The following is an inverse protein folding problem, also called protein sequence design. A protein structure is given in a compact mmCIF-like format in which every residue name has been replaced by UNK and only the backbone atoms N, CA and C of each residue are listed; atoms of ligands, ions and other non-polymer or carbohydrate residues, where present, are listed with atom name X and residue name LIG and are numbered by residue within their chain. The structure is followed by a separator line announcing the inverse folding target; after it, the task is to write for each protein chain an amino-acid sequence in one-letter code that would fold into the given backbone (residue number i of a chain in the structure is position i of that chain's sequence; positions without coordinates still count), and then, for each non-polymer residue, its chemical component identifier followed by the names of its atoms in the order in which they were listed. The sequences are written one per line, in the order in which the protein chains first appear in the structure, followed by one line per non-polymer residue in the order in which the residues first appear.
data_IF_642392136300
#
_entry.id   IF_642392136300
#
_cell.length_a   1.000
_cell.length_b   1.000
_cell.length_c   1.000
_cell.angle_alpha   90.00
_cell.angle_beta   90.00
_cell.angle_gamma   90.00
#
_symmetry.space_group_name_H-M   'P 1'
#
loop_
_entity.id
_entity.type
_entity.pdbx_description
1 polymer ?
#
# COMPACT_ATOMS: atom_id res chain seq x y z
N UNK A 1 14.24 -17.01 5.96
CA UNK A 1 14.01 -16.10 4.44
C UNK A 1 12.85 -15.47 5.06
N UNK A 2 13.27 -13.97 5.06
CA UNK A 2 12.11 -13.01 5.37
C UNK A 2 11.35 -12.82 3.89
N UNK A 3 9.87 -13.06 4.16
CA UNK A 3 9.38 -12.80 2.76
C UNK A 3 9.75 -11.38 2.20
N UNK A 4 10.06 -11.43 0.72
CA UNK A 4 10.12 -10.18 0.55
C UNK A 4 8.41 -9.08 0.41
N UNK A 5 9.08 -8.03 1.08
CA UNK A 5 8.06 -7.28 1.85
C UNK A 5 7.18 -6.19 0.72
N UNK A 6 7.60 -6.60 -0.47
CA UNK A 6 7.17 -6.20 -1.83
C UNK A 6 5.52 -6.23 -2.21
N UNK A 7 4.53 -5.41 -1.48
CA UNK A 7 3.11 -5.41 -1.66
C UNK A 7 2.53 -4.13 -2.12
N UNK A 8 1.48 -4.92 -2.78
CA UNK A 8 0.15 -3.78 -3.13
C UNK A 8 -0.81 -3.13 -2.19
N UNK A 9 -0.64 -2.19 -1.72
CA UNK A 9 -1.29 -1.39 -0.68
C UNK A 9 -3.24 -0.91 -1.17
N UNK A 10 -2.91 -0.81 -2.52
CA UNK A 10 -4.17 0.03 -2.38
C UNK A 10 -4.67 -1.12 -3.95
N UNK A 11 -5.72 -1.50 -4.34
CA UNK A 11 -6.48 -2.24 -5.74
C UNK A 11 -7.19 -0.93 -6.63
N UNK A 12 -6.89 -0.77 -7.56
CA UNK A 12 -6.93 0.58 -8.29
C UNK A 12 -6.51 1.42 -8.52
N UNK A 13 -6.51 2.14 -9.90
CA UNK A 13 -5.48 3.88 -10.05
C UNK A 13 -5.87 4.97 -8.80
N UNK A 14 -4.93 4.84 -7.88
CA UNK A 14 -5.88 6.30 -7.34
C UNK A 14 -5.64 7.60 -8.05
N UNK A 15 -6.78 8.05 -7.45
CA UNK A 15 -7.02 9.44 -8.04
C UNK A 15 -6.11 10.44 -6.97
N UNK A 16 -5.77 11.92 -7.46
CA UNK A 16 -5.30 12.76 -6.82
C UNK A 16 -5.43 12.53 -5.26
N UNK A 17 -6.23 12.75 -4.43
CA UNK A 17 -6.78 12.68 -3.48
C UNK A 17 -6.65 11.37 -2.45
N UNK A 18 -6.46 10.24 -2.69
CA UNK A 18 -6.38 8.93 -2.91
C UNK A 18 -4.75 8.64 -2.78
N UNK A 19 -4.00 9.38 -3.66
CA UNK A 19 -2.49 8.98 -3.53
C UNK A 19 -1.79 10.01 -2.63
N UNK A 20 -2.44 11.48 -2.33
CA UNK A 20 -1.72 11.99 -0.90
C UNK A 20 -2.45 11.19 0.27
N UNK A 21 -3.55 11.02 0.43
CA UNK A 21 -3.89 9.91 1.85
C UNK A 21 -2.85 8.75 1.47
N UNK A 22 -2.52 8.10 0.63
CA UNK A 22 -1.53 7.14 0.52
C UNK A 22 -0.13 7.36 1.26
N UNK A 23 0.42 8.22 0.23
CA UNK A 23 1.59 8.93 1.16
C UNK A 23 1.95 9.11 2.70
N UNK A 24 0.75 9.42 3.02
CA UNK A 24 0.22 9.91 4.18
C UNK A 24 -0.42 8.44 5.42
N UNK A 25 -0.66 7.34 4.73
CA UNK A 25 -1.69 6.18 5.28
C UNK A 25 -0.63 6.08 6.67
N UNK A 26 0.72 5.96 6.81
CA UNK A 26 1.28 5.61 8.19
C UNK A 26 1.38 6.73 9.62
N UNK A 27 0.96 8.15 8.93
CA UNK A 27 0.77 9.37 9.72
C UNK A 27 1.27 9.26 11.54
N UNK A 28 0.17 8.83 11.73
CA UNK A 28 -0.35 8.25 12.94
C UNK A 28 0.00 7.33 13.75
N UNK A 29 1.43 6.50 13.32
CA UNK A 29 1.70 6.07 13.32
C UNK A 29 2.59 6.19 14.90
N UNK A 30 2.39 5.43 15.74
CA UNK A 30 3.90 5.87 17.66
C UNK A 30 5.00 5.53 17.07
N UNK A 31 5.95 6.23 17.54
CA UNK A 31 7.41 6.19 17.61
C UNK A 31 7.64 6.26 15.68
N UNK A 32 7.02 6.62 14.65
CA UNK A 32 7.28 6.86 13.50
C UNK A 32 8.58 6.96 13.13
N UNK A 33 9.87 7.65 13.73
CA UNK A 33 11.00 7.81 13.60
C UNK A 33 12.25 6.79 14.03
N UNK A 34 11.83 6.32 14.49
CA UNK A 34 12.41 4.94 14.96
C UNK A 34 12.92 3.92 13.42
N UNK A 35 14.25 3.56 13.96
CA UNK A 35 14.88 2.78 12.66
C UNK A 35 13.83 1.87 11.99
N UNK A 36 13.20 1.22 12.96
CA UNK A 36 12.28 0.12 12.61
C UNK A 36 11.16 0.23 11.44
N UNK A 37 10.95 2.01 11.21
CA UNK A 37 9.92 2.41 10.27
C UNK A 37 10.07 1.86 9.06
N UNK A 38 11.45 1.56 8.55
CA UNK A 38 12.11 1.05 7.64
C UNK A 38 11.48 -0.25 7.01
N UNK A 39 11.46 -1.01 7.63
CA UNK A 39 10.69 -2.12 7.16
C UNK A 39 9.07 -2.22 6.75
N UNK A 40 8.45 -0.79 7.83
CA UNK A 40 7.25 -0.95 7.15
C UNK A 40 7.13 -0.19 6.09
N UNK A 41 7.87 0.76 5.74
CA UNK A 41 7.47 1.42 4.40
C UNK A 41 8.14 1.14 3.27
N UNK A 42 9.25 -0.06 3.63
CA UNK A 42 9.90 -0.22 2.05
C UNK A 42 9.22 -1.45 1.73
N UNK A 43 8.35 -1.73 0.67
CA UNK A 43 8.36 -2.75 -0.67
C UNK A 43 6.34 -2.15 -0.61
N UNK A 44 5.99 -0.73 -0.47
CA UNK A 44 4.46 -0.78 -0.50
C UNK A 44 4.37 0.29 -1.56
N UNK A 45 3.46 -0.40 -2.51
CA UNK A 45 3.00 0.24 -3.78
C UNK A 45 1.88 0.48 -4.18
N UNK A 46 1.33 1.24 -4.92
CA UNK A 46 0.35 0.90 -5.34
C UNK A 46 0.13 2.00 -6.79
N UNK A 47 -0.93 2.02 -7.89
CA UNK A 47 -1.38 2.43 -9.09
C UNK A 47 -1.95 4.40 -8.97
N UNK A 48 -1.23 4.81 -9.85
CA UNK A 48 -2.01 6.20 -9.65
C UNK A 48 -2.30 6.42 -11.05
N UNK A 49 -2.84 7.50 -11.57
CA UNK A 49 -3.06 8.13 -13.10
C UNK A 49 -1.73 8.68 -13.28
N UNK A 50 -2.16 8.92 -15.03
CA UNK A 50 -0.76 10.05 -15.45
C UNK A 50 -0.53 11.13 -15.14
N UNK A 51 -1.32 11.86 -14.42
CA UNK A 51 -1.54 13.23 -14.48
C UNK A 51 -1.31 13.22 -12.94
N UNK A 52 -1.15 11.92 -12.21
CA UNK A 52 -1.25 12.28 -10.87
C UNK A 52 0.82 12.47 -10.63
N UNK A 53 1.05 10.96 -11.46
CA UNK A 53 2.81 10.59 -12.35
C UNK A 53 3.65 12.06 -12.61
N UNK A 54 2.33 12.78 -13.57
CA UNK A 54 3.38 13.95 -14.12
C UNK A 54 3.16 15.06 -13.12
N UNK A 55 2.30 15.49 -12.46
CA UNK A 55 2.04 16.16 -11.23
C UNK A 55 3.69 16.12 -10.37
N UNK A 56 3.84 15.01 -10.14
CA UNK A 56 5.01 14.64 -9.48
C UNK A 56 5.94 14.85 -9.47
N UNK A 57 6.43 14.34 -10.82
CA UNK A 57 7.54 14.76 -11.31
C UNK A 57 7.85 16.18 -12.27
N UNK A 58 6.79 17.22 -12.00
CA UNK A 58 6.83 18.35 -12.28
C UNK A 58 7.17 19.27 -10.89
N UNK A 59 6.63 18.97 -10.11
CA UNK A 59 7.05 19.39 -8.34
C UNK A 59 8.47 20.44 -8.19
N UNK A 60 9.19 18.75 -8.07
CA UNK A 60 10.84 19.56 -7.96
C UNK A 60 11.78 18.53 -8.67
N UNK A 61 12.76 18.81 -9.28
CA UNK A 61 13.80 18.28 -9.96
C UNK A 61 14.03 16.99 -9.09
N UNK A 62 13.43 15.88 -9.82
CA UNK A 62 14.06 14.34 -9.32
C UNK A 62 15.74 14.21 -8.90
N UNK A 63 15.37 13.13 -7.96
CA UNK A 63 16.64 13.05 -7.03
C UNK A 63 17.42 12.15 -8.65
N UNK A 64 17.14 11.53 -9.02
CA UNK A 64 17.51 11.00 -10.25
C UNK A 64 16.09 10.39 -11.33
N UNK A 65 16.72 9.88 -12.40
CA UNK A 65 15.48 9.27 -13.16
C UNK A 65 16.85 8.50 -14.11
N UNK A 66 15.51 7.55 -14.47
CA UNK A 66 16.54 6.43 -14.90
C UNK A 66 14.93 5.32 -15.82
N UNK A 67 15.33 5.63 -17.12
CA UNK A 67 14.08 4.96 -18.08
C UNK A 67 12.94 5.08 -17.88
N UNK A 68 11.83 4.24 -17.11
CA UNK A 68 10.76 4.34 -16.91
C UNK A 68 10.24 4.57 -15.89
N UNK A 69 11.37 5.37 -14.39
CA UNK A 69 11.12 5.43 -13.40
C UNK A 69 12.19 6.79 -12.83
N UNK A 70 11.12 7.93 -11.77
CA UNK A 70 12.29 8.74 -11.31
C UNK A 70 11.86 8.61 -9.56
N UNK A 71 12.72 9.25 -8.89
CA UNK A 71 13.03 8.86 -7.60
C UNK A 71 12.49 10.55 -7.03
N UNK A 72 12.23 10.97 -5.73
CA UNK A 72 11.69 12.19 -4.91
C UNK A 72 13.16 12.17 -4.29
N UNK A 73 13.21 13.71 -4.21
CA UNK A 73 14.22 13.68 -3.30
C UNK A 73 13.86 14.22 -2.02
N UNK A 74 12.65 14.20 -1.24
CA UNK A 74 12.34 14.31 -0.33
C UNK A 74 12.24 12.25 0.47
N UNK A 75 13.45 12.18 1.18
CA UNK A 75 13.61 10.92 2.14
C UNK A 75 12.12 11.03 3.30
N UNK A 76 11.53 10.03 3.52
CA UNK A 76 10.69 9.51 4.01
C UNK A 76 11.07 9.09 5.97
N UNK A 77 11.84 8.43 5.73
CA UNK A 77 13.12 7.78 6.83
C UNK A 77 14.25 6.93 5.94
N UNK A 78 15.51 7.34 7.18
CA UNK A 78 16.77 6.92 6.62
C UNK A 78 17.04 7.08 4.83
N UNK A 79 17.15 5.74 4.25
CA UNK A 79 16.98 6.14 2.88
C UNK A 79 15.93 5.54 2.15
N UNK A 80 14.71 5.94 2.40
CA UNK A 80 13.45 5.28 1.69
C UNK A 80 13.00 6.87 1.18
N UNK A 81 12.46 6.45 0.10
CA UNK A 81 11.36 7.78 -0.69
C UNK A 81 10.78 6.93 -1.82
N UNK A 82 9.77 7.94 -2.20
CA UNK A 82 9.17 7.56 -2.67
C UNK A 82 9.52 7.57 -4.58
N UNK A 83 9.41 6.37 -4.94
CA UNK A 83 9.76 6.08 -6.67
C UNK A 83 8.80 6.10 -7.78
N UNK A 84 8.62 6.74 -8.74
CA UNK A 84 7.33 6.46 -9.45
C UNK A 84 7.72 6.08 -10.91
N UNK A 85 6.83 5.29 -11.01
CA UNK A 85 7.20 3.98 -12.46
C UNK A 85 6.17 4.46 -13.73
N UNK A 86 6.44 4.39 -14.91
CA UNK A 86 6.01 4.42 -15.81
C UNK A 86 5.94 3.06 -16.77
N UNK A 87 5.08 2.13 -16.42
CA UNK A 87 5.47 0.72 -17.13
C UNK A 87 4.45 0.43 -18.20
N UNK A 88 5.06 -0.34 -19.08
CA UNK A 88 3.91 -1.01 -20.15
C UNK A 88 3.54 -2.55 -19.59
N UNK A 89 2.59 -2.58 -19.29
CA UNK A 89 1.62 -3.93 -19.05
C UNK A 89 0.94 -4.05 -19.82
N UNK A 90 0.14 -5.09 -20.51
CA UNK A 90 -0.50 -5.68 -21.35
C UNK A 90 -0.62 -4.75 -22.32
N UNK A 91 0.02 -4.22 -23.10
CA UNK A 91 0.27 -3.50 -24.23
C UNK A 91 -0.16 -1.74 -23.44
N UNK A 92 -0.45 -1.59 -22.50
CA UNK A 92 -0.79 -0.32 -21.79
C UNK A 92 0.18 0.11 -20.56
N UNK A 93 0.31 1.91 -21.35
CA UNK A 93 0.75 2.34 -20.32
C UNK A 93 0.56 2.83 -18.98
N UNK A 94 1.14 2.66 -18.09
CA UNK A 94 0.05 2.14 -16.16
C UNK A 94 1.31 3.26 -15.58
N UNK A 95 0.89 4.16 -14.68
CA UNK A 95 1.90 4.52 -13.51
C UNK A 95 1.68 3.98 -12.10
N UNK A 96 2.62 4.32 -10.98
CA UNK A 96 3.03 3.83 -9.63
C UNK A 96 3.59 4.34 -9.51
N UNK A 97 2.98 4.18 -7.93
CA UNK A 97 4.52 4.66 -6.86
C UNK A 97 4.59 3.73 -6.32
N UNK A 98 5.95 3.79 -5.97
CA UNK A 98 6.01 2.61 -4.50
C UNK A 98 7.34 3.39 -3.63
N UNK A 99 7.28 3.13 -2.48
CA UNK A 99 8.84 3.00 -1.24
C UNK A 99 9.99 2.34 -1.63
N UNK A 100 10.75 2.94 -1.93
CA UNK A 100 12.00 2.25 -2.14
C UNK A 100 13.14 2.89 -1.36
N UNK A 101 13.93 1.64 -0.54
CA UNK A 101 15.26 2.04 -0.02
C UNK A 101 15.88 2.24 -0.84
N UNK A 102 17.19 3.49 -0.97
CA UNK A 102 17.76 4.03 -1.87
C UNK A 102 19.08 3.66 -1.49
N UNK A 103 19.66 3.37 0.41
CA UNK A 103 20.28 2.01 0.82
C UNK A 103 20.78 0.83 0.16
N UNK A 104 19.79 0.37 -0.43
CA UNK A 104 19.88 -0.79 -1.69
C UNK A 104 19.65 -0.32 -2.90
N UNK A 105 20.78 -0.55 -3.45
CA UNK A 105 20.65 0.01 -5.40
C UNK A 105 19.27 -0.89 -6.02
N UNK A 106 19.54 -1.88 -5.64
CA UNK A 106 18.55 -2.57 -6.15
C UNK A 106 17.07 -2.63 -5.89
N UNK A 107 16.76 -1.45 -4.89
CA UNK A 107 15.31 -1.91 -4.65
C UNK A 107 14.27 -1.58 -5.10
N UNK A 108 14.63 -0.62 -6.12
CA UNK A 108 13.75 0.28 -7.41
C UNK A 108 13.45 -0.59 -8.32
N UNK A 109 14.37 -1.07 -8.82
CA UNK A 109 14.46 -2.57 -9.92
C UNK A 109 13.92 -4.08 -9.41
N UNK A 110 13.70 -4.30 -8.04
CA UNK A 110 12.90 -5.09 -7.83
C UNK A 110 11.51 -4.79 -7.30
N UNK A 111 11.12 -3.42 -7.10
CA UNK A 111 9.74 -3.34 -6.63
C UNK A 111 9.39 -3.09 -8.68
N UNK A 112 9.75 -2.77 -9.20
CA UNK A 112 9.59 -2.29 -10.71
C UNK A 112 9.26 -3.89 -11.07
N UNK A 113 10.07 -5.18 -10.83
CA UNK A 113 9.78 -6.31 -11.19
C UNK A 113 8.27 -7.12 -10.38
N UNK A 114 8.70 -6.49 -8.54
CA UNK A 114 7.74 -7.15 -8.65
C UNK A 114 5.92 -6.70 -9.05
N UNK A 115 6.16 -5.54 -9.68
CA UNK A 115 4.72 -4.92 -9.72
C UNK A 115 4.77 -5.01 -11.49
N UNK A 116 5.61 -5.40 -11.84
CA UNK A 116 5.09 -6.24 -13.34
C UNK A 116 4.29 -7.78 -13.11
N UNK A 117 5.16 -8.16 -12.86
CA UNK A 117 5.11 -9.71 -11.79
C UNK A 117 3.29 -9.81 -11.86
N UNK A 118 2.77 -9.16 -10.76
CA UNK A 118 2.11 -9.04 -10.00
C UNK A 118 0.87 -8.28 -10.80
N UNK A 119 1.01 -7.33 -11.73
CA UNK A 119 0.35 -6.99 -12.63
C UNK A 119 0.15 -7.03 -13.82
N UNK A 120 1.09 -8.22 -14.12
CA UNK A 120 0.64 -9.00 -15.79
C UNK A 120 -0.16 -10.50 -15.39
N UNK A 121 -0.17 -10.71 -14.23
CA UNK A 121 -1.32 -12.11 -13.80
C UNK A 121 -2.65 -12.16 -14.57
N UNK A 122 -3.06 -13.35 -15.40
CA UNK A 122 -4.42 -13.15 -15.77
C UNK A 122 -5.41 -12.74 -15.43
N UNK A 123 -5.31 -13.26 -13.98
CA UNK A 123 -6.46 -13.14 -13.04
C UNK A 123 -5.74 -12.43 -11.70
N UNK A 124 -6.19 -11.70 -11.87
CA UNK A 124 -5.47 -10.00 -10.50
C UNK A 124 -6.60 -10.31 -9.47
N UNK A 125 -6.88 -11.29 -8.98
CA UNK A 125 -7.49 -11.98 -7.72
C UNK A 125 -6.34 -11.20 -6.60
N UNK A 126 -7.02 -10.33 -5.42
CA UNK A 126 -6.32 -10.24 -4.50
C UNK A 126 -6.24 -10.91 -3.56
N UNK A 127 -5.01 -11.40 -3.15
CA UNK A 127 -4.74 -12.11 -1.92
C UNK A 127 -5.13 -11.75 -0.51
N UNK A 128 -4.91 -12.22 0.72
CA UNK A 128 -5.72 -11.76 1.82
C UNK A 128 -5.07 -10.47 2.22
N UNK A 129 -3.29 -10.38 2.15
CA UNK A 129 -2.78 -9.31 2.62
C UNK A 129 -3.37 -8.48 2.19
N UNK A 130 -3.18 -8.21 0.64
CA UNK A 130 -3.52 -6.76 -0.43
C UNK A 130 -4.95 -6.88 -0.28
N UNK A 131 -5.88 -7.88 0.24
CA UNK A 131 -7.20 -6.91 0.78
C UNK A 131 -7.16 -6.68 1.94
N UNK A 132 -6.64 -6.80 3.01
CA UNK A 132 -6.09 -6.22 4.70
C UNK A 132 -5.63 -5.02 3.93
N UNK A 133 -4.51 -4.82 3.28
CA UNK A 133 -3.42 -3.45 2.94
C UNK A 133 -4.76 -2.74 2.28
N UNK A 134 -5.82 -3.32 1.47
CA UNK A 134 -6.81 -2.12 0.62
C UNK A 134 -7.85 -1.68 1.93
N UNK A 135 -8.25 -2.34 2.39
CA UNK A 135 -9.16 -2.04 3.31
C UNK A 135 -8.33 -1.01 4.37
N UNK A 136 -7.46 -1.01 4.73
CA UNK A 136 -6.83 -0.26 5.74
C UNK A 136 -6.53 1.09 5.16
N UNK A 137 -6.28 0.67 3.55
CA UNK A 137 -5.92 2.02 2.64
C UNK A 137 -6.91 2.87 2.37
N UNK A 138 -7.99 2.38 2.04
CA UNK A 138 -9.55 3.38 1.67
C UNK A 138 -10.21 3.34 3.37
N UNK A 139 -9.81 2.61 4.43
CA UNK A 139 -10.47 3.25 5.00
C UNK A 139 -10.34 5.13 6.21
N UNK A 140 -11.14 5.46 6.22
CA UNK A 140 -11.02 6.85 6.53
C UNK A 140 -10.01 7.37 8.03
N UNK A 141 -9.45 8.05 8.40
CA UNK A 141 -8.38 8.07 9.56
C UNK A 141 -8.77 7.95 10.77
N UNK A 142 -10.00 8.66 11.17
CA UNK A 142 -10.78 8.32 12.38
C UNK A 142 -11.47 6.77 12.35
N UNK A 143 -11.44 5.82 11.51
CA UNK A 143 -12.35 4.73 11.67
C UNK A 143 -10.66 3.04 11.72
N UNK A 144 -9.55 3.64 11.24
CA UNK A 144 -8.24 2.94 11.40
C UNK A 144 -7.46 4.07 12.53
N UNK A 145 -6.05 2.94 12.07
CA UNK A 145 -5.15 3.38 13.26
C UNK A 145 -4.39 2.42 14.12
N UNK A 146 -3.59 2.76 15.17
CA UNK A 146 -2.80 1.30 15.78
C UNK A 146 -3.10 1.84 16.97
N UNK A 147 -3.23 0.06 17.00
CA UNK A 147 -3.00 -0.09 18.78
C UNK A 147 -2.53 0.34 19.79
N UNK A 148 -3.13 0.85 20.46
CA UNK A 148 -2.93 1.63 21.42
C UNK A 148 -2.84 1.11 22.95
N UNK A 149 -3.16 1.61 24.01
CA UNK A 149 -3.41 1.26 25.32
C UNK A 149 -3.87 0.46 25.93
N UNK A 150 -5.22 1.04 24.97
CA UNK A 150 -6.66 0.27 24.94
C UNK A 150 -6.22 -1.84 24.64
N UNK A 151 -5.07 -1.64 23.74
CA UNK A 151 -4.85 -3.27 23.71
C UNK A 151 -3.86 -3.59 24.64
N UNK A 152 -4.20 -5.22 24.46
CA UNK A 152 -2.94 -6.09 25.56
C UNK A 152 -1.23 -5.29 24.39
N UNK A 153 -0.75 -5.61 25.54
CA UNK A 153 0.39 -4.94 25.35
C UNK A 153 1.50 -5.60 23.84
N UNK A 154 1.32 -6.61 24.63
CA UNK A 154 2.00 -7.55 22.83
C UNK A 154 1.21 -7.05 21.40
N UNK A 155 0.09 -6.74 21.19
CA UNK A 155 -0.62 -6.01 20.41
C UNK A 155 -1.01 -4.53 20.01
N UNK A 156 0.04 -3.61 20.37
CA UNK A 156 0.18 -2.32 20.63
C UNK A 156 1.20 -1.95 19.51
N UNK A 157 0.77 -1.21 18.51
CA UNK A 157 2.04 -0.87 17.46
C UNK A 157 1.31 -1.49 16.39
N UNK A 158 0.28 -2.62 16.10
CA UNK A 158 -0.31 -3.36 15.07
C UNK A 158 -1.53 -2.53 14.94
N UNK A 159 -1.67 -2.83 13.13
CA UNK A 159 -3.18 -1.66 12.50
C UNK A 159 -4.56 -2.48 12.93
N UNK A 160 -5.43 -1.51 13.88
CA UNK A 160 -6.48 -1.63 13.49
C UNK A 160 -7.57 -0.66 13.11
N UNK A 161 -8.60 -1.51 12.59
CA UNK A 161 -9.47 -1.12 11.55
C UNK A 161 -11.18 -1.35 12.43
N UNK A 162 -11.67 -0.37 12.74
CA UNK A 162 -13.26 -0.08 13.09
C UNK A 162 -13.91 -1.31 12.70
N UNK A 163 -14.82 -2.31 13.12
CA UNK A 163 -15.76 -3.34 12.85
C UNK A 163 -17.48 -2.92 13.60
N UNK A 164 -18.03 -3.12 12.43
CA UNK A 164 -19.90 -2.78 13.28
C UNK A 164 -20.53 -4.38 13.37
N UNK A 165 -20.59 -4.54 14.41
CA UNK A 165 -21.60 -5.52 15.00
C UNK A 165 -22.97 -5.61 14.38
N UNK A 166 -23.57 -6.42 14.70
CA UNK A 166 -24.91 -6.27 14.30
C UNK A 166 -26.11 -6.24 15.38
N UNK A 167 -25.70 -5.73 16.48
CA UNK A 167 -26.03 -4.91 17.62
C UNK A 167 -26.31 -3.66 17.61
N UNK A 168 -25.60 -2.43 16.52
CA UNK A 168 -25.00 -1.71 16.53
C UNK A 168 -23.70 -0.95 17.91
N UNK A 169 -23.06 -2.20 17.73
CA UNK A 169 -22.01 -2.23 18.72
C UNK A 169 -21.20 -1.56 17.51
N UNK A 170 -19.69 -1.00 17.80
CA UNK A 170 -18.41 -0.64 17.08
C UNK A 170 -17.35 -0.57 17.81
N UNK A 171 -16.77 -1.28 17.47
CA UNK A 171 -15.35 -1.69 18.36
C UNK A 171 -13.94 -1.78 16.90
N UNK A 172 -12.81 -1.44 17.22
CA UNK A 172 -11.61 -1.19 16.81
C UNK A 172 -11.16 -3.04 16.69
N UNK A 173 -11.06 -3.75 15.93
CA UNK A 173 -10.29 -4.86 15.89
C UNK A 173 -8.90 -4.97 15.33
N UNK A 174 -8.09 -5.92 16.04
CA UNK A 174 -6.26 -5.70 14.65
C UNK A 174 -7.09 -6.23 13.26
N UNK A 175 -6.29 -5.52 12.05
CA UNK A 175 -6.68 -5.98 10.95
C UNK A 175 -6.07 -7.51 10.83
N UNK A 176 -5.16 -7.69 11.04
CA UNK A 176 -4.72 -8.95 10.48
C UNK A 176 -5.84 -10.29 11.26
N UNK A 177 -6.21 -9.96 12.38
CA UNK A 177 -7.45 -10.59 12.98
C UNK A 177 -9.09 -10.79 12.64
N UNK A 178 -9.21 -9.76 11.25
CA UNK A 178 -10.64 -9.89 10.33
C UNK A 178 -11.06 -11.19 9.87
N UNK A 179 -11.90 -11.81 9.88
CA UNK A 179 -12.15 -12.81 9.18
C UNK A 179 -12.79 -12.59 7.86
N UNK A 180 -13.18 -14.01 7.33
CA UNK A 180 -13.04 -13.40 5.39
C UNK A 180 -14.15 -12.58 5.72
N UNK A 181 -15.23 -13.03 6.17
CA UNK A 181 -16.82 -12.33 6.24
C UNK A 181 -16.61 -10.89 6.62
N UNK A 182 -15.99 -10.42 7.72
CA UNK A 182 -15.62 -9.57 7.60
C UNK A 182 -14.93 -8.19 6.64
N UNK A 183 -13.88 -9.00 5.76
CA UNK A 183 -13.11 -8.54 4.86
C UNK A 183 -13.87 -8.49 3.89
N UNK A 184 -14.95 -9.33 3.27
CA UNK A 184 -16.13 -9.25 2.73
C UNK A 184 -17.01 -7.94 2.62
N UNK A 185 -17.18 -7.65 3.99
CA UNK A 185 -18.32 -6.46 3.85
C UNK A 185 -16.94 -5.44 3.98
N UNK A 186 -15.93 -5.32 4.30
CA UNK A 186 -15.52 -4.11 4.19
C UNK A 186 -14.58 -3.56 2.58
N UNK A 187 -14.70 -4.73 1.80
CA UNK A 187 -14.21 -4.44 0.48
C UNK A 187 -15.31 -3.69 -0.50
N UNK A 188 -15.20 -2.77 -1.36
CA UNK A 188 -16.10 -2.56 -2.28
C UNK A 188 -16.97 -3.16 -3.33
N UNK A 189 -17.84 -3.62 -3.44
CA UNK A 189 -18.85 -4.52 -3.98
C UNK A 189 -17.92 -5.36 -5.45
N UNK A 190 -17.40 -4.43 -6.10
CA UNK A 190 -16.75 -4.41 -7.48
C UNK A 190 -15.76 -5.89 -6.96
N UNK A 191 -14.90 -5.51 -5.71
CA UNK A 191 -13.77 -6.09 -5.42
C UNK A 191 -14.14 -7.35 -4.10
N UNK A 192 -14.95 -7.53 -3.87
CA UNK A 192 -15.61 -8.52 -3.26
C UNK A 192 -15.30 -10.32 -3.86
N UNK A 193 -16.16 -10.22 -4.89
CA UNK A 193 -16.09 -11.06 -6.43
C UNK A 193 -15.35 -10.72 -7.22
N UNK A 194 -13.42 -11.06 -7.14
CA UNK A 194 -12.85 -11.08 -7.90
C UNK A 194 -12.87 -12.37 -7.92
N UNK A 195 -13.58 -13.22 -9.07
CA UNK A 195 -13.88 -14.55 -9.68
C UNK A 195 -12.77 -15.87 -9.25
N UNK A 196 -13.00 -16.49 -7.60
CA UNK A 196 -12.78 -17.26 -7.34
C UNK A 196 -11.71 -18.26 -8.79
N UNK A 197 -10.32 -18.10 -8.93
CA UNK A 197 -9.40 -18.91 -9.59
C UNK A 197 -9.91 -20.71 -9.32
N UNK A 198 -11.13 -20.82 -10.51
CA UNK A 198 -11.51 -21.87 -10.31
C UNK A 198 -10.49 -22.83 -11.31
N UNK A 199 -10.21 -23.65 -9.96
CA UNK A 199 -9.10 -25.17 -10.43
C UNK A 199 -8.99 -25.04 -10.98
N UNK A 200 -8.27 -25.12 -11.42
CA UNK A 200 -7.64 -25.64 -13.52
C UNK A 200 -7.11 -26.71 -12.96
#
# INVERSE_FOLDING_TARGET
MIPSSIRKVYQGAADRRQMFRMFDRHKERPNRVEDNATALYSGEWFEIGEAEHDYMFEILPPLWMRGDMFAMREFLTGCITSVFFELKIDERIRYFHGYCDLGDRQSPERMRAAIVERESRPVRAMTREERLDHIWSSTHDPYRGYADWRFPAAERGKRIVIVYGQDRSHDFRLLDRLTDAEIAVKLPVHLRYLPDAIAA
#
